data_IF_213036891074
#
_entry.id   IF_213036891074
#
_cell.length_a   1.000
_cell.length_b   1.000
_cell.length_c   1.000
_cell.angle_alpha   90.00
_cell.angle_beta   90.00
_cell.angle_gamma   90.00
#
_symmetry.space_group_name_H-M   'P 1'
#
loop_
_entity.id
_entity.type
_entity.pdbx_description
1 polymer ?
#
# COMPACT_ATOMS: atom_id res chain seq x y z
N UNK A 1 17.89 9.39 -48.65
CA UNK A 1 17.40 10.11 -47.45
C UNK A 1 18.17 9.60 -46.48
N UNK A 2 18.85 10.09 -45.63
CA UNK A 2 20.07 9.96 -44.72
C UNK A 2 19.49 9.16 -43.94
N UNK A 3 20.19 8.28 -43.19
CA UNK A 3 20.26 6.93 -42.09
C UNK A 3 19.57 7.87 -41.04
N UNK A 4 20.29 8.88 -40.62
CA UNK A 4 19.91 9.55 -39.17
C UNK A 4 18.59 10.22 -39.06
N UNK A 5 18.36 11.04 -40.49
CA UNK A 5 17.27 11.50 -40.50
C UNK A 5 16.04 10.68 -40.64
N UNK A 6 16.11 9.72 -41.30
CA UNK A 6 14.93 8.50 -41.45
C UNK A 6 14.74 8.13 -39.54
N UNK A 7 15.94 7.55 -39.20
CA UNK A 7 15.55 7.03 -37.54
C UNK A 7 15.27 7.99 -36.74
N UNK A 8 15.32 9.47 -37.07
CA UNK A 8 15.02 10.52 -36.20
C UNK A 8 13.59 10.78 -36.49
N UNK A 9 13.16 10.70 -37.66
CA UNK A 9 11.36 10.86 -38.09
C UNK A 9 10.90 9.58 -37.54
N UNK A 10 11.24 8.44 -37.47
CA UNK A 10 10.82 7.65 -36.75
C UNK A 10 10.00 7.08 -35.36
N UNK A 11 11.24 7.99 -34.40
CA UNK A 11 11.45 8.25 -33.38
C UNK A 11 10.68 9.06 -33.00
N UNK A 12 10.50 10.27 -33.72
CA UNK A 12 9.62 11.63 -33.13
C UNK A 12 7.79 10.87 -33.64
N UNK A 13 8.02 10.73 -34.39
CA UNK A 13 6.57 9.92 -35.37
C UNK A 13 6.26 8.63 -34.07
N UNK A 14 6.85 7.73 -33.52
CA UNK A 14 6.77 7.12 -32.05
C UNK A 14 6.11 7.58 -31.11
N UNK A 15 6.95 8.47 -30.61
CA UNK A 15 6.56 9.29 -28.97
C UNK A 15 5.42 9.98 -29.65
N UNK A 16 4.98 11.06 -30.56
CA UNK A 16 3.75 10.78 -31.21
C UNK A 16 2.53 10.34 -31.43
N UNK A 17 2.76 9.11 -31.56
CA UNK A 17 1.81 8.50 -31.73
C UNK A 17 1.43 7.75 -30.01
N UNK A 18 2.56 7.98 -29.68
CA UNK A 18 2.33 7.27 -28.02
C UNK A 18 1.86 7.92 -26.82
N UNK A 19 2.04 9.37 -27.64
CA UNK A 19 1.36 10.29 -26.71
C UNK A 19 -0.01 10.10 -26.19
N UNK A 20 -0.88 10.07 -26.92
CA UNK A 20 -2.59 10.34 -26.53
C UNK A 20 -2.71 8.62 -25.09
N UNK A 21 -1.53 7.67 -25.59
CA UNK A 21 -2.28 6.40 -24.60
C UNK A 21 -1.46 6.82 -23.33
N UNK A 22 0.12 7.51 -23.45
CA UNK A 22 0.15 8.33 -22.05
C UNK A 22 -0.69 9.20 -21.44
N UNK A 23 -0.92 10.10 -22.07
CA UNK A 23 -1.99 11.34 -21.73
C UNK A 23 -3.12 10.54 -20.85
N UNK A 24 -3.85 9.42 -21.41
CA UNK A 24 -4.97 8.51 -21.30
C UNK A 24 -4.51 7.64 -19.94
N UNK A 25 -3.56 7.03 -20.10
CA UNK A 25 -3.31 6.19 -19.02
C UNK A 25 -3.18 7.29 -17.86
N UNK A 26 -2.43 8.58 -17.38
CA UNK A 26 -2.65 9.41 -16.62
C UNK A 26 -3.92 10.17 -16.12
N UNK A 27 -4.77 9.91 -16.40
CA UNK A 27 -6.23 10.46 -16.91
C UNK A 27 -6.66 9.31 -16.13
N UNK A 28 -6.84 8.32 -16.28
CA UNK A 28 -7.75 6.84 -15.98
C UNK A 28 -7.07 6.18 -15.19
N UNK A 29 -6.05 6.81 -14.39
CA UNK A 29 -5.14 6.24 -12.71
C UNK A 29 -6.32 6.46 -11.66
N UNK A 30 -6.40 7.80 -11.62
CA UNK A 30 -7.12 8.21 -10.54
C UNK A 30 -8.41 7.72 -9.90
N UNK A 31 -7.98 6.50 -9.32
CA UNK A 31 -8.94 5.48 -8.30
C UNK A 31 -9.17 6.10 -6.78
N UNK A 32 -8.38 7.23 -6.56
CA UNK A 32 -8.79 8.03 -5.33
C UNK A 32 -10.22 8.21 -4.97
N UNK A 33 -10.42 8.29 -3.86
CA UNK A 33 -11.66 8.27 -3.07
C UNK A 33 -11.53 10.27 -3.26
N UNK A 34 -12.60 10.78 -3.58
CA UNK A 34 -12.75 12.43 -4.21
C UNK A 34 -13.05 12.70 -2.86
N UNK A 35 -13.89 11.95 -1.85
CA UNK A 35 -14.01 12.55 -0.31
C UNK A 35 -13.76 11.71 0.65
N UNK A 36 -13.86 12.40 1.60
CA UNK A 36 -13.89 11.89 3.26
C UNK A 36 -14.37 11.08 3.64
N UNK A 37 -13.95 9.93 4.29
CA UNK A 37 -14.79 8.98 4.76
C UNK A 37 -14.81 8.90 6.18
N UNK A 38 -15.13 8.13 7.25
CA UNK A 38 -15.20 7.65 8.53
C UNK A 38 -15.35 6.08 8.64
N UNK A 39 -14.39 5.57 9.52
CA UNK A 39 -14.39 4.21 9.50
C UNK A 39 -14.69 3.79 11.19
N UNK A 40 -15.56 3.52 11.79
CA UNK A 40 -15.99 3.52 13.09
C UNK A 40 -14.48 2.60 13.53
N UNK A 41 -14.62 3.21 14.96
CA UNK A 41 -13.48 2.37 16.15
C UNK A 41 -14.49 0.97 16.01
N UNK A 42 -13.31 -0.41 15.82
CA UNK A 42 -13.02 -2.01 15.87
C UNK A 42 -14.00 -1.98 14.56
N UNK A 43 -14.32 -1.24 13.35
CA UNK A 43 -14.40 -1.64 12.65
C UNK A 43 -13.39 -1.89 10.96
N UNK A 44 -14.15 -2.46 10.27
CA UNK A 44 -13.12 -2.16 8.98
C UNK A 44 -14.23 -1.49 7.57
N UNK A 45 -12.97 -1.16 6.97
CA UNK A 45 -13.39 0.13 5.98
C UNK A 45 -14.79 -0.79 4.76
N UNK A 46 -14.88 -1.75 4.60
CA UNK A 46 -15.65 -2.73 4.10
C UNK A 46 -16.61 -3.62 5.06
N UNK A 47 -16.63 -3.47 6.33
CA UNK A 47 -17.06 -4.48 7.12
C UNK A 47 -16.90 -5.88 6.61
N UNK A 48 -14.97 -6.28 5.90
CA UNK A 48 -14.36 -7.56 5.72
C UNK A 48 -13.58 -7.64 6.56
N UNK A 49 -13.33 -7.46 7.80
CA UNK A 49 -12.34 -7.83 8.81
C UNK A 49 -11.53 -9.66 8.60
N UNK A 50 -10.45 -9.47 8.22
CA UNK A 50 -9.92 -11.38 8.12
C UNK A 50 -9.28 -11.96 9.30
N UNK A 51 -9.45 -12.32 9.57
CA UNK A 51 -9.07 -13.63 10.76
C UNK A 51 -7.53 -14.42 10.12
N UNK A 52 -6.24 -14.19 10.79
CA UNK A 52 -5.35 -14.65 9.85
C UNK A 52 -4.22 -15.16 11.40
N UNK A 53 -3.29 -15.89 10.99
CA UNK A 53 -2.45 -16.40 12.28
C UNK A 53 -3.08 -16.68 13.64
N UNK A 54 -4.03 -17.93 13.04
CA UNK A 54 -4.77 -18.71 13.82
C UNK A 54 -5.66 -17.65 15.30
N UNK A 55 -6.29 -16.80 14.99
CA UNK A 55 -7.46 -15.75 15.73
C UNK A 55 -7.17 -14.58 16.04
N UNK A 56 -5.91 -13.85 14.99
CA UNK A 56 -5.43 -12.60 15.47
C UNK A 56 -6.76 -12.02 13.60
N UNK A 57 -7.05 -10.65 14.78
CA UNK A 57 -7.86 -10.02 13.22
C UNK A 57 -7.59 -8.18 13.17
N UNK A 58 -7.83 -8.69 11.44
CA UNK A 58 -7.27 -8.06 11.11
C UNK A 58 -8.03 -6.84 10.21
N UNK A 59 -8.61 -5.52 10.48
CA UNK A 59 -9.35 -4.45 10.02
C UNK A 59 -8.67 -3.55 8.85
N UNK A 60 -9.17 -3.36 7.62
CA UNK A 60 -8.89 -2.44 6.68
C UNK A 60 -9.42 -1.47 7.34
N UNK A 61 -8.37 0.33 7.41
CA UNK A 61 -9.01 1.56 8.11
C UNK A 61 -9.21 2.37 6.79
N UNK A 62 -7.86 1.85 5.57
CA UNK A 62 -7.79 3.07 4.06
C UNK A 62 -7.23 2.00 3.67
N UNK A 63 -7.91 1.52 2.05
CA UNK A 63 -7.74 0.33 1.16
C UNK A 63 -6.47 1.22 0.28
N UNK A 64 -5.96 0.57 -0.39
CA UNK A 64 -5.40 0.83 -1.93
C UNK A 64 -6.17 1.51 -2.73
N UNK A 65 -7.30 0.88 -2.84
CA UNK A 65 -8.39 1.30 -3.49
C UNK A 65 -9.10 2.93 -2.90
N UNK A 66 -8.74 3.23 -2.07
CA UNK A 66 -8.72 4.32 -1.76
C UNK A 66 -7.69 5.69 -2.03
N UNK A 67 -6.62 5.07 -2.21
CA UNK A 67 -5.60 6.23 -2.52
C UNK A 67 -4.70 5.94 -3.37
N UNK A 68 -5.48 5.37 -4.12
CA UNK A 68 -4.93 4.90 -5.68
C UNK A 68 -3.33 3.93 -5.61
N UNK A 69 -3.33 3.31 -4.61
CA UNK A 69 -2.07 2.20 -3.98
C UNK A 69 -1.26 3.14 -3.31
N UNK A 70 -1.03 4.37 -2.78
CA UNK A 70 -0.30 5.48 -2.34
C UNK A 70 0.18 4.62 -0.99
N UNK A 71 -1.22 4.61 -0.18
CA UNK A 71 -0.87 3.97 1.49
C UNK A 71 -2.09 2.92 1.57
N UNK A 72 -1.84 2.18 2.15
CA UNK A 72 -2.73 1.00 3.30
C UNK A 72 -2.46 0.74 4.55
N UNK A 73 -3.33 0.93 5.17
CA UNK A 73 -3.44 1.20 6.74
C UNK A 73 -4.81 -0.21 7.49
N UNK A 74 -4.02 -0.41 8.46
CA UNK A 74 -5.14 -1.88 9.02
C UNK A 74 -5.12 -1.34 10.37
N UNK A 75 -6.24 -1.59 11.20
CA UNK A 75 -5.83 -1.69 12.76
C UNK A 75 -5.92 -3.73 13.18
N UNK A 76 -5.23 -4.18 13.78
CA UNK A 76 -4.59 -5.41 14.06
C UNK A 76 -4.90 -5.64 15.53
N UNK A 77 -5.56 -6.64 16.30
CA UNK A 77 -5.65 -7.39 17.32
C UNK A 77 -5.33 -8.94 17.34
N UNK A 78 -3.97 -8.85 18.91
CA UNK A 78 -3.83 -10.63 18.92
C UNK A 78 -4.47 -10.79 20.16
N UNK A 79 -4.55 -12.24 19.44
CA UNK A 79 -4.99 -13.12 20.44
C UNK A 79 -4.07 -13.89 21.62
N UNK A 80 -3.01 -14.10 21.33
CA UNK A 80 -1.95 -14.85 21.55
C UNK A 80 -0.84 -14.23 21.34
N UNK A 81 0.55 -14.68 22.20
CA UNK A 81 1.75 -14.32 21.75
C UNK A 81 2.15 -14.78 20.60
N UNK A 82 3.33 -14.09 19.48
CA UNK A 82 3.56 -14.33 18.35
C UNK A 82 3.08 -13.73 16.87
N UNK A 83 3.70 -13.60 15.93
CA UNK A 83 3.24 -13.32 14.39
C UNK A 83 3.79 -13.43 13.46
N UNK A 84 4.37 -12.79 12.47
CA UNK A 84 4.24 -13.11 11.45
C UNK A 84 6.00 -13.79 11.67
N UNK A 85 6.45 -14.53 10.52
CA UNK A 85 7.64 -14.85 10.35
C UNK A 85 8.74 -14.05 10.33
N UNK A 86 10.27 -13.83 10.50
CA UNK A 86 11.18 -12.21 10.22
C UNK A 86 11.07 -12.38 8.51
N UNK A 87 10.76 -11.29 8.29
CA UNK A 87 10.52 -11.27 6.59
C UNK A 87 11.31 -9.58 6.16
N UNK A 88 10.88 -9.26 4.98
CA UNK A 88 11.81 -8.29 4.21
C UNK A 88 10.39 -7.66 3.05
N UNK A 89 10.01 -6.57 3.12
CA UNK A 89 9.33 -6.00 2.19
C UNK A 89 10.04 -5.02 0.91
N UNK A 90 10.40 -5.67 -0.62
CA UNK A 90 10.91 -5.18 -1.01
C UNK A 90 10.87 -3.80 -2.31
N UNK A 91 9.54 -2.95 -1.81
CA UNK A 91 8.88 -2.10 -2.72
C UNK A 91 8.04 -1.40 -1.43
N UNK A 92 8.12 -2.16 -0.57
CA UNK A 92 6.84 -1.10 0.54
C UNK A 92 7.60 -0.65 1.91
N UNK A 93 7.78 0.37 2.74
CA UNK A 93 8.11 0.28 4.30
C UNK A 93 6.83 -0.11 5.35
N UNK A 94 7.01 -0.64 6.37
CA UNK A 94 6.07 -0.94 7.32
C UNK A 94 6.50 -0.13 8.08
N UNK A 95 5.10 0.63 8.93
CA UNK A 95 5.33 1.20 10.45
C UNK A 95 4.76 0.24 11.43
N UNK A 96 4.08 0.54 12.37
CA UNK A 96 3.63 0.21 13.74
C UNK A 96 3.47 1.27 14.28
N UNK A 97 2.08 1.44 14.72
CA UNK A 97 1.70 2.29 16.19
C UNK A 97 0.88 1.02 17.02
N UNK A 98 1.60 1.02 18.37
CA UNK A 98 0.87 0.31 19.62
C UNK A 98 0.10 1.22 19.81
N UNK A 99 -1.38 0.51 19.45
CA UNK A 99 -2.88 1.51 20.63
C UNK A 99 -3.36 0.98 21.50
N UNK A 100 -2.80 -0.47 21.89
CA UNK A 100 -2.66 -0.85 23.88
C UNK A 100 -1.91 -1.97 23.69
N UNK A 101 -1.77 -2.43 24.79
CA UNK A 101 -0.74 -3.68 25.46
C UNK A 101 0.76 -3.55 24.97
N UNK A 102 1.79 -4.30 24.69
CA UNK A 102 3.13 -4.31 24.63
C UNK A 102 3.58 -5.51 23.50
N UNK A 103 4.36 -5.03 22.63
CA UNK A 103 4.87 -6.02 21.22
C UNK A 103 6.31 -6.07 21.70
N UNK A 104 7.01 -7.01 21.43
CA UNK A 104 8.10 -7.31 20.54
C UNK A 104 8.14 -7.54 18.87
N UNK A 105 8.95 -6.02 18.66
CA UNK A 105 9.23 -6.19 16.89
C UNK A 105 10.78 -6.02 16.55
N UNK A 106 10.81 -6.87 15.91
CA UNK A 106 12.37 -7.09 15.22
C UNK A 106 12.27 -6.58 13.93
N UNK A 107 13.21 -5.50 14.27
CA UNK A 107 14.14 -5.08 12.94
C UNK A 107 15.37 -5.38 12.60
N UNK A 108 15.81 -5.83 11.49
CA UNK A 108 17.12 -5.98 11.07
C UNK A 108 17.59 -7.30 12.01
N UNK A 109 18.53 -6.84 13.08
CA UNK A 109 18.90 -7.91 13.97
C UNK A 109 18.59 -7.20 15.66
N UNK A 110 17.71 -6.20 15.69
CA UNK A 110 17.88 -5.28 16.71
C UNK A 110 15.85 -5.64 17.18
N UNK A 111 15.60 -5.63 18.07
CA UNK A 111 14.37 -6.03 19.02
C UNK A 111 13.83 -4.94 20.02
N UNK A 112 13.15 -4.15 19.51
CA UNK A 112 12.20 -3.54 20.13
C UNK A 112 11.18 -3.68 21.00
N UNK A 113 11.07 -3.35 22.24
CA UNK A 113 9.45 -3.54 23.42
C UNK A 113 8.86 -2.47 22.70
N UNK A 114 8.14 -2.71 22.12
CA UNK A 114 7.10 -1.47 21.91
C UNK A 114 5.81 -1.28 22.72
N UNK A 115 5.35 -0.27 23.56
CA UNK A 115 4.04 -0.17 24.13
C UNK A 115 3.53 0.78 23.89
N UNK A 116 2.11 1.07 24.13
CA UNK A 116 1.09 1.92 23.32
C UNK A 116 1.91 3.58 23.74
N UNK A 117 1.52 4.34 22.69
CA UNK A 117 2.31 5.48 22.29
C UNK A 117 3.37 5.37 21.47
#
# INVERSE_FOLDING_TARGET
>A
MKRNTFLQACLTMGAFLASPFTLLAETVRKFRVDKGFMVNAGKDRFDKSISLLEGDTFSTKISTKDTDGDIYVFESTRVKEGGPTHHVHFEQDEWWYVLQGQFLIKVGDVVHQAKAG
#
